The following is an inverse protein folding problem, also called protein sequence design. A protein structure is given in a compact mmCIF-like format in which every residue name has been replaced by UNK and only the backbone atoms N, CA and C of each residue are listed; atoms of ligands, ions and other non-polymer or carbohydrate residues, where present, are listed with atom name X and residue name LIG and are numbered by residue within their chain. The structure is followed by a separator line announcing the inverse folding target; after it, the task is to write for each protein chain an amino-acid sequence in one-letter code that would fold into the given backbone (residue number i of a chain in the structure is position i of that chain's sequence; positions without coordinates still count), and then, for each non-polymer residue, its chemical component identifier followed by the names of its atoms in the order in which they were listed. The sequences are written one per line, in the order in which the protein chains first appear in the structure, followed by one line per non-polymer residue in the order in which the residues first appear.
data_IF_899558038737
#
_entry.id   IF_899558038737
#
_cell.length_a   1.000
_cell.length_b   1.000
_cell.length_c   1.000
_cell.angle_alpha   90.00
_cell.angle_beta   90.00
_cell.angle_gamma   90.00
#
_symmetry.space_group_name_H-M   'P 1'
#
loop_
_entity.id
_entity.type
_entity.pdbx_description
1 polymer ?
#
# COMPACT_ATOMS: atom_id res chain seq x y z
N UNK A 1 13.33 -3.35 -13.53
CA UNK A 1 12.81 -2.43 -13.07
C UNK A 1 11.81 -2.84 -11.85
N UNK A 2 10.99 -4.11 -11.98
CA UNK A 2 10.44 -4.90 -10.79
C UNK A 2 11.75 -5.43 -9.81
N UNK A 3 12.73 -5.93 -10.26
CA UNK A 3 13.28 -6.75 -9.42
C UNK A 3 14.01 -5.54 -8.22
N UNK A 4 14.14 -4.04 -8.92
CA UNK A 4 14.82 -3.13 -8.10
C UNK A 4 13.79 -2.45 -6.89
N UNK A 5 12.11 -2.86 -7.17
CA UNK A 5 11.32 -2.44 -6.63
C UNK A 5 11.52 -3.63 -5.34
N UNK A 6 11.76 -5.08 -5.70
CA UNK A 6 11.08 -6.02 -5.04
C UNK A 6 12.16 -5.73 -4.16
N UNK A 7 13.74 -5.46 -4.40
CA UNK A 7 14.89 -5.30 -3.18
C UNK A 7 14.67 -4.58 -2.72
N UNK A 8 14.33 -3.28 -3.27
CA UNK A 8 13.46 -1.93 -1.87
C UNK A 8 13.05 -2.76 -1.30
N UNK A 9 12.10 -2.74 -1.52
CA UNK A 9 10.83 -3.86 -0.41
C UNK A 9 11.43 -4.51 0.48
N UNK A 10 12.09 -5.43 0.51
CA UNK A 10 12.53 -6.75 0.68
C UNK A 10 13.75 -5.61 1.89
N UNK A 11 14.78 -5.11 1.61
CA UNK A 11 15.46 -3.90 2.14
C UNK A 11 14.99 -2.87 3.36
N UNK A 12 13.64 -2.45 2.71
CA UNK A 12 12.50 -1.92 4.15
C UNK A 12 12.33 -2.60 5.11
N UNK A 13 11.57 -3.85 4.69
CA UNK A 13 11.45 -4.94 5.50
C UNK A 13 12.41 -5.37 6.62
N UNK A 14 13.39 -5.68 6.12
CA UNK A 14 14.64 -5.97 6.90
C UNK A 14 15.33 -5.00 7.82
N UNK A 15 14.83 -3.72 7.20
CA UNK A 15 15.57 -2.76 8.41
C UNK A 15 14.10 -2.05 9.13
N UNK A 16 13.34 -2.83 9.24
CA UNK A 16 12.23 -2.54 9.96
C UNK A 16 11.40 -3.24 11.00
N UNK A 17 12.79 -3.73 12.56
CA UNK A 17 12.63 -5.19 12.64
C UNK A 17 11.68 -5.02 13.82
N UNK A 18 11.35 -3.54 14.22
CA UNK A 18 10.14 -3.06 15.03
C UNK A 18 9.05 -3.27 14.46
N UNK A 19 8.30 -3.07 13.13
CA UNK A 19 7.48 -3.26 12.36
C UNK A 19 7.10 -4.84 12.63
N UNK A 20 8.06 -6.10 11.93
CA UNK A 20 7.74 -7.06 12.72
C UNK A 20 7.53 -7.62 14.26
N UNK A 21 8.60 -7.02 14.55
CA UNK A 21 8.29 -7.21 16.00
C UNK A 21 6.46 -6.87 16.67
N UNK A 22 6.06 -5.84 16.23
CA UNK A 22 5.34 -5.44 16.51
C UNK A 22 3.73 -6.42 15.94
N UNK A 23 4.23 -6.80 14.45
CA UNK A 23 3.29 -7.59 14.16
C UNK A 23 3.24 -8.93 14.65
N UNK A 24 4.51 -9.43 14.66
CA UNK A 24 4.55 -10.65 15.42
C UNK A 24 4.24 -10.93 17.21
N UNK A 25 3.32 -9.82 17.81
CA UNK A 25 2.99 -9.84 19.29
C UNK A 25 1.76 -9.43 18.99
N UNK A 26 0.87 -10.54 18.69
CA UNK A 26 -0.69 -9.98 18.81
C UNK A 26 -0.97 -9.60 20.02
N UNK A 27 -0.43 -9.97 21.15
CA UNK A 27 -1.07 -9.57 22.42
C UNK A 27 -0.53 -8.45 23.20
N UNK A 28 0.35 -7.69 22.56
CA UNK A 28 0.31 -6.45 22.84
C UNK A 28 -0.50 -5.66 22.08
N UNK A 29 -1.55 -5.78 21.37
CA UNK A 29 -2.58 -5.25 21.14
C UNK A 29 -4.20 -5.42 22.33
N UNK A 30 -3.86 -5.49 23.25
CA UNK A 30 -4.74 -5.45 24.09
C UNK A 30 -5.97 -4.99 24.11
N UNK A 31 -5.53 -3.63 23.28
CA UNK A 31 -7.08 -2.92 23.27
C UNK A 31 -7.21 -2.93 21.64
N UNK A 32 -7.74 -3.92 21.40
CA UNK A 32 -8.30 -4.39 20.27
C UNK A 32 -9.64 -3.26 20.50
N UNK A 33 -9.58 -2.19 19.49
CA UNK A 33 -11.08 -1.70 19.77
C UNK A 33 -11.77 -2.27 18.49
N UNK A 34 -13.41 -2.20 18.35
CA UNK A 34 -13.76 -2.55 17.89
C UNK A 34 -13.72 -2.17 16.19
N UNK A 35 -13.25 -2.77 15.43
CA UNK A 35 -13.09 -2.55 13.98
C UNK A 35 -14.06 -1.63 13.20
N UNK A 36 -13.09 -0.21 12.83
CA UNK A 36 -13.90 0.68 12.10
C UNK A 36 -14.52 -0.13 11.19
N UNK A 37 -15.94 0.99 10.75
CA UNK A 37 -16.49 0.39 9.61
C UNK A 37 -15.64 0.81 8.26
N UNK A 38 -15.98 -0.72 7.42
CA UNK A 38 -15.19 -0.67 6.25
C UNK A 38 -14.44 0.95 5.62
N UNK A 39 -15.58 1.98 5.16
CA UNK A 39 -15.27 2.95 4.62
C UNK A 39 -14.47 4.09 5.74
N UNK A 40 -14.57 3.81 6.69
CA UNK A 40 -13.82 4.91 7.66
C UNK A 40 -12.46 4.21 7.64
N UNK A 41 -12.15 2.56 7.72
CA UNK A 41 -10.62 2.01 7.26
C UNK A 41 -10.10 2.52 6.70
N UNK A 42 -11.05 2.85 5.39
CA UNK A 42 -10.44 2.66 3.72
C UNK A 42 -9.63 4.47 3.90
N UNK A 43 -10.53 5.37 4.77
CA UNK A 43 -10.55 6.66 4.74
C UNK A 43 -8.89 7.24 5.24
N UNK A 44 -8.86 6.33 6.58
CA UNK A 44 -8.29 6.11 7.43
C UNK A 44 -6.38 5.70 6.99
N UNK A 45 -6.37 4.76 5.92
CA UNK A 45 -5.69 4.30 5.24
C UNK A 45 -5.20 5.31 4.96
N UNK A 46 -6.11 5.50 3.96
CA UNK A 46 -5.35 6.32 2.26
C UNK A 46 -4.85 7.64 4.05
N UNK A 47 -5.45 7.89 4.63
CA UNK A 47 -4.55 8.99 5.50
C UNK A 47 -3.50 8.52 5.40
N UNK A 48 -2.68 7.37 6.05
CA UNK A 48 -1.47 7.12 6.52
C UNK A 48 -0.78 7.19 5.61
N UNK A 49 -1.21 6.55 4.51
CA UNK A 49 -0.67 6.34 2.53
C UNK A 49 -0.12 8.14 2.44
N UNK A 50 -0.81 8.66 2.64
CA UNK A 50 -0.71 10.47 2.29
C UNK A 50 0.29 10.82 3.06
N UNK A 51 0.18 10.64 4.50
CA UNK A 51 1.60 11.14 5.38
C UNK A 51 2.80 10.13 4.79
N UNK A 52 2.65 9.36 4.14
CA UNK A 52 3.96 8.82 4.35
C UNK A 52 4.11 8.84 3.15
N UNK A 53 3.78 9.09 2.19
CA UNK A 53 4.15 9.81 0.98
C UNK A 53 4.37 11.18 0.73
N UNK A 54 3.77 12.33 1.83
CA UNK A 54 4.35 13.10 1.46
C UNK A 54 5.94 13.45 2.65
N UNK A 55 6.22 12.61 3.31
CA UNK A 55 7.25 12.45 4.20
C UNK A 55 8.24 12.04 3.55
N UNK A 56 8.02 10.45 2.62
CA UNK A 56 9.14 10.53 1.29
C UNK A 56 9.26 11.13 0.26
N UNK A 57 8.70 11.67 -0.18
CA UNK A 57 8.69 13.27 -0.97
C UNK A 57 9.84 14.02 -0.59
N UNK A 58 9.17 14.84 0.59
CA UNK A 58 10.00 15.28 1.66
C UNK A 58 11.63 14.61 1.41
N UNK A 59 11.49 13.64 1.63
CA UNK A 59 13.19 12.72 1.80
C UNK A 59 14.12 13.15 0.34
N UNK A 60 13.19 13.47 -0.52
CA UNK A 60 13.49 12.90 -2.19
C UNK A 60 13.11 11.94 -3.07
N UNK A 61 12.37 10.94 -2.43
CA UNK A 61 12.04 9.90 -3.20
C UNK A 61 11.09 10.26 -4.21
N UNK A 62 11.45 9.65 -5.22
CA UNK A 62 10.50 10.38 -6.50
C UNK A 62 9.33 9.66 -6.26
N UNK A 63 8.05 10.57 -7.33
CA UNK A 63 6.34 10.15 -6.64
C UNK A 63 6.22 8.68 -7.86
N UNK A 64 7.06 8.54 -8.62
CA UNK A 64 7.36 7.54 -9.77
C UNK A 64 7.61 6.14 -8.70
N UNK A 65 8.91 6.91 -8.16
CA UNK A 65 9.37 5.29 -7.34
C UNK A 65 8.14 4.71 -6.18
N UNK A 66 7.83 6.03 -5.81
CA UNK A 66 6.92 5.31 -4.58
C UNK A 66 5.47 5.03 -5.64
N UNK A 67 5.39 5.40 -6.79
CA UNK A 67 3.81 4.52 -7.02
C UNK A 67 3.80 3.25 -7.42
N UNK A 68 5.56 2.88 -7.86
CA UNK A 68 5.63 1.80 -8.10
C UNK A 68 6.09 0.64 -6.79
N UNK A 69 6.57 1.00 -5.91
CA UNK A 69 7.27 0.54 -4.70
C UNK A 69 5.60 0.43 -4.00
N UNK A 70 4.66 1.34 -3.67
CA UNK A 70 3.34 1.15 -3.21
C UNK A 70 2.18 0.43 -4.35
N UNK A 71 2.50 -0.08 -5.14
CA UNK A 71 1.45 -1.11 -6.35
C UNK A 71 2.52 -2.77 -5.83
N UNK A 72 3.31 -3.04 -5.41
CA UNK A 72 4.15 -4.28 -5.32
C UNK A 72 4.03 -4.37 -4.19
N UNK A 73 3.69 -3.33 -3.42
CA UNK A 73 3.51 -3.32 -1.58
C UNK A 73 1.83 -4.25 -1.55
N UNK A 74 1.18 -3.31 -2.49
CA UNK A 74 -0.18 -3.67 -2.00
C UNK A 74 -0.96 -4.88 -2.46
N UNK A 75 0.23 -5.14 -4.10
CA UNK A 75 -0.38 -6.44 -4.42
C UNK A 75 0.02 -7.48 -3.57
N UNK A 76 1.29 -7.45 -2.66
CA UNK A 76 2.10 -8.59 -2.06
C UNK A 76 1.17 -8.67 -1.13
N UNK A 77 -0.18 -7.97 -0.17
CA UNK A 77 -0.55 -7.57 0.54
C UNK A 77 -1.63 -8.74 0.34
N UNK A 78 -2.89 -8.30 -1.23
CA UNK A 78 -3.41 -8.88 -1.27
C UNK A 78 -3.34 -10.19 -1.61
N UNK A 79 -2.52 -10.73 -2.46
CA UNK A 79 -1.83 -12.26 -2.67
C UNK A 79 -1.69 -13.08 -1.38
N UNK A 80 -1.24 -12.21 -0.17
CA UNK A 80 -0.56 -12.84 1.15
C UNK A 80 -2.24 -13.28 1.35
N UNK A 81 -3.48 -12.49 1.45
CA UNK A 81 -4.77 -12.61 1.71
C UNK A 81 -5.67 -13.81 1.22
N UNK A 82 -5.75 -12.97 -0.52
CA UNK A 82 -6.45 -14.20 -1.17
C UNK A 82 -6.33 -15.05 -1.93
N UNK A 83 -4.64 -14.90 -2.49
CA UNK A 83 -4.02 -15.88 -3.63
C UNK A 83 -4.03 -15.22 -4.54
N UNK A 84 -3.28 -15.74 -5.45
CA UNK A 84 -2.38 -15.41 -6.91
C UNK A 84 -3.68 -15.49 -7.78
N UNK A 85 -4.64 -16.48 -7.64
CA UNK A 85 -5.88 -16.59 -8.79
C UNK A 85 -7.11 -15.28 -8.72
N UNK A 86 -6.98 -15.12 -7.21
CA UNK A 86 -8.16 -13.84 -6.96
C UNK A 86 -7.36 -12.83 -7.12
N UNK A 87 -6.49 -12.43 -7.00
CA UNK A 87 -5.59 -11.43 -7.23
C UNK A 87 -5.64 -10.50 -8.28
N UNK A 88 -5.47 -12.17 -9.65
CA UNK A 88 -5.39 -11.90 -11.12
C UNK A 88 -6.78 -11.49 -11.21
N UNK A 89 -7.92 -12.18 -11.06
CA UNK A 89 -8.95 -11.82 -11.57
C UNK A 89 -8.94 -10.25 -10.95
N UNK A 90 -9.27 -9.71 -9.95
CA UNK A 90 -9.12 -8.50 -9.55
C UNK A 90 -8.54 -7.50 -10.28
N UNK A 91 -7.52 -7.78 -10.59
CA UNK A 91 -6.22 -7.29 -11.65
C UNK A 91 -6.98 -7.08 -13.29
N UNK A 92 -7.76 -7.93 -14.00
CA UNK A 92 -8.31 -7.87 -14.94
C UNK A 92 -8.96 -6.86 -14.90
N UNK A 93 -9.89 -6.62 -14.01
CA UNK A 93 -10.90 -5.24 -14.33
C UNK A 93 -10.16 -3.68 -14.31
N UNK A 94 -8.78 -3.76 -13.74
CA UNK A 94 -7.91 -2.76 -13.87
C UNK A 94 -7.69 -1.80 -14.78
N UNK A 95 -7.98 -2.43 -15.82
CA UNK A 95 -7.49 -1.53 -17.24
C UNK A 95 -8.72 -0.90 -17.43
N UNK A 96 -9.65 -1.26 -17.67
CA UNK A 96 -10.92 -1.23 -18.00
C UNK A 96 -10.93 0.73 -16.90
N UNK A 97 -10.85 0.33 -15.44
CA UNK A 97 -10.74 0.93 -14.63
C UNK A 97 -10.37 2.36 -14.62
N UNK A 98 -8.72 2.27 -14.97
CA UNK A 98 -7.73 3.28 -15.58
C UNK A 98 -8.49 3.69 -16.65
N UNK A 99 -8.78 3.05 -17.33
CA UNK A 99 -9.28 4.07 -18.62
C UNK A 99 -10.73 4.79 -18.48
N UNK A 100 -11.35 4.23 -17.80
CA UNK A 100 -12.74 5.24 -17.32
C UNK A 100 -12.50 6.06 -16.17
N UNK A 101 -11.15 6.60 -15.98
CA UNK A 101 -11.05 7.39 -14.93
C UNK A 101 -11.22 7.61 -13.73
N UNK A 102 -11.12 6.30 -13.40
CA UNK A 102 -11.63 5.98 -12.12
C UNK A 102 -10.55 6.33 -10.75
N UNK A 103 -9.21 6.34 -11.68
CA UNK A 103 -7.68 6.78 -10.71
C UNK A 103 -7.60 8.06 -11.11
N UNK A 104 -8.10 9.31 -11.68
CA UNK A 104 -7.68 10.15 -12.43
C UNK A 104 -8.17 11.41 -11.29
N UNK A 105 -6.77 11.98 -10.75
CA UNK A 105 -7.25 12.55 -9.63
C UNK A 105 -7.22 14.25 -10.37
N UNK A 106 -8.50 14.75 -10.13
CA UNK A 106 -8.51 15.79 -10.68
C UNK A 106 -7.67 16.98 -9.81
N UNK A 107 -6.70 16.94 -9.79
CA UNK A 107 -5.88 17.86 -9.27
C UNK A 107 -4.99 18.89 -10.27
N UNK A 108 -4.73 18.81 -10.93
CA UNK A 108 -3.96 20.11 -11.66
C UNK A 108 -4.26 20.53 -12.49
N UNK A 109 -5.40 20.01 -12.82
CA UNK A 109 -5.76 20.63 -13.75
C UNK A 109 -6.22 21.58 -13.54
N UNK A 110 -5.80 21.84 -13.64
CA UNK A 110 -5.74 22.86 -13.42
C UNK A 110 -5.07 23.38 -14.39
#
# INVERSE_FOLDING_TARGET
MLNLIHDSMRSALDRAPSLLSFMSHPASFPTVRDPLPDHEQKRAALGYLNEAWAEARHDGVDGDCLAQASLFAAFAELVGTYGEDAVAKFVEGLPLRVRNGEFSIQMAKQ
#
